data_IF_624113690986
#
_entry.id   IF_624113690986
#
_cell.length_a   1.000
_cell.length_b   1.000
_cell.length_c   1.000
_cell.angle_alpha   90.00
_cell.angle_beta   90.00
_cell.angle_gamma   90.00
#
_symmetry.space_group_name_H-M   'P 1'
#
loop_
_entity.id
_entity.type
_entity.pdbx_description
1 polymer ?
#
# COMPACT_ATOMS: atom_id res chain seq x y z
N UNK A 1 -21.78 -21.93 -4.62
CA UNK A 1 -20.38 -20.83 -4.85
C UNK A 1 -19.25 -21.47 -5.40
N UNK A 2 -18.23 -21.21 -5.37
CA UNK A 2 -17.06 -22.29 -5.86
C UNK A 2 -16.09 -21.18 -4.85
N UNK A 3 -15.40 -21.69 -4.30
CA UNK A 3 -14.30 -21.18 -3.22
C UNK A 3 -13.41 -20.85 -3.79
N UNK A 4 -12.30 -19.67 -3.61
CA UNK A 4 -10.96 -19.56 -4.40
C UNK A 4 -9.99 -20.42 -4.23
N UNK A 5 -9.41 -20.92 -6.08
CA UNK A 5 -9.63 -22.01 -6.20
C UNK A 5 -7.71 -21.80 -5.59
N UNK A 6 -7.12 -20.61 -5.24
CA UNK A 6 -5.99 -20.95 -3.70
C UNK A 6 -6.01 -20.44 -2.72
N UNK A 7 -7.28 -20.29 -2.30
CA UNK A 7 -7.78 -20.02 -0.93
C UNK A 7 -7.25 -18.72 -0.22
N UNK A 8 -7.41 -19.46 1.15
CA UNK A 8 -7.04 -17.97 2.45
C UNK A 8 -5.62 -17.91 2.41
N UNK A 9 -4.88 -16.84 2.08
CA UNK A 9 -3.56 -16.24 2.48
C UNK A 9 -3.09 -15.72 3.04
N UNK A 10 -1.95 -15.41 3.59
CA UNK A 10 -0.97 -14.10 4.10
C UNK A 10 0.17 -13.75 3.62
N UNK A 11 0.16 -12.43 3.74
CA UNK A 11 1.58 -11.76 3.50
C UNK A 11 2.44 -12.26 4.15
N UNK A 12 3.67 -12.97 3.42
CA UNK A 12 5.05 -12.75 3.81
C UNK A 12 5.95 -11.96 4.65
N UNK A 13 5.57 -11.39 5.68
CA UNK A 13 6.12 -10.37 6.40
C UNK A 13 6.93 -10.78 8.00
N UNK A 14 7.97 -10.09 8.81
CA UNK A 14 8.78 -10.40 9.32
C UNK A 14 8.15 -10.91 10.53
N UNK A 15 8.36 -11.84 11.27
CA UNK A 15 7.59 -12.51 12.28
C UNK A 15 6.58 -13.52 11.69
N UNK A 16 6.30 -14.10 10.76
CA UNK A 16 5.31 -14.97 10.24
C UNK A 16 6.71 -15.96 10.24
N UNK A 17 7.47 -16.14 10.12
CA UNK A 17 8.70 -17.36 10.24
C UNK A 17 8.34 -18.07 11.91
N UNK A 18 8.46 -16.83 12.94
CA UNK A 18 7.96 -16.88 14.09
C UNK A 18 6.61 -18.05 14.75
N UNK A 19 5.64 -17.95 13.96
CA UNK A 19 4.72 -18.64 14.12
C UNK A 19 4.03 -19.47 13.19
N UNK A 20 4.72 -20.16 12.15
CA UNK A 20 4.48 -20.62 10.64
C UNK A 20 3.84 -22.26 10.70
N UNK A 21 4.76 -23.02 11.99
CA UNK A 21 4.59 -24.20 12.55
C UNK A 21 3.12 -24.23 13.11
N UNK A 22 2.51 -23.11 13.82
CA UNK A 22 1.67 -23.54 14.41
C UNK A 22 0.17 -22.72 13.68
N UNK A 23 0.14 -22.45 12.35
CA UNK A 23 -0.54 -22.00 11.44
C UNK A 23 -0.60 -22.35 9.91
N UNK A 24 0.60 -22.79 9.45
CA UNK A 24 0.55 -23.27 8.13
C UNK A 24 -0.28 -24.28 7.80
N UNK A 25 -1.55 -25.31 8.50
CA UNK A 25 -2.30 -25.97 8.02
C UNK A 25 -3.65 -25.43 7.82
N UNK A 26 -3.43 -23.72 8.16
CA UNK A 26 -4.45 -22.89 7.53
C UNK A 26 -3.91 -21.62 6.29
N UNK A 27 -2.90 -21.60 5.68
CA UNK A 27 -2.18 -21.09 4.83
C UNK A 27 -2.36 -21.79 3.71
N UNK A 28 -3.32 -21.39 2.51
CA UNK A 28 -3.11 -22.56 1.37
C UNK A 28 -2.23 -21.46 0.10
N UNK A 29 -1.83 -20.24 0.58
CA UNK A 29 -1.03 -19.31 -0.64
C UNK A 29 -0.53 -18.25 0.80
N UNK A 30 0.57 -18.20 0.28
CA UNK A 30 2.06 -17.17 0.52
C UNK A 30 2.24 -15.92 -0.44
N UNK A 31 1.73 -14.64 0.13
CA UNK A 31 1.82 -13.18 -0.83
C UNK A 31 3.40 -12.75 -0.53
N UNK A 32 4.06 -12.41 -1.63
CA UNK A 32 5.49 -11.51 -1.35
C UNK A 32 5.64 -10.50 -2.34
N UNK A 33 5.83 -9.33 -1.04
CA UNK A 33 6.30 -8.19 -1.78
C UNK A 33 8.07 -8.12 -2.05
N UNK A 34 8.14 -8.54 -2.97
CA UNK A 34 9.72 -8.60 -2.80
C UNK A 34 10.26 -7.56 -2.59
N UNK A 35 9.63 -6.08 -2.97
CA UNK A 35 11.09 -5.43 -2.94
C UNK A 35 11.25 -4.76 -1.60
N UNK A 36 10.57 -5.77 -0.32
CA UNK A 36 10.85 -5.45 0.99
C UNK A 36 12.17 -6.34 1.54
N UNK A 37 12.39 -7.19 0.64
CA UNK A 37 13.27 -7.96 0.23
C UNK A 37 14.70 -7.05 -0.32
N UNK A 38 14.40 -6.38 -0.96
CA UNK A 38 15.78 -5.87 -1.90
C UNK A 38 16.23 -4.44 -0.61
N UNK A 39 17.92 -4.71 -1.17
CA UNK A 39 18.37 -3.84 -0.55
C UNK A 39 19.20 -3.09 -1.61
N UNK A 40 19.07 -1.53 -1.73
CA UNK A 40 20.01 -0.15 -2.95
C UNK A 40 21.11 -0.73 -3.34
N UNK A 41 22.03 -0.69 -4.22
CA UNK A 41 23.14 -0.82 -4.44
C UNK A 41 23.16 0.57 -5.43
N UNK A 42 24.35 1.27 -5.62
CA UNK A 42 24.86 2.16 -6.55
C UNK A 42 24.35 2.15 -7.94
N UNK A 43 24.79 0.60 -8.62
CA UNK A 43 23.42 -0.09 -9.46
C UNK A 43 22.84 -0.85 -9.02
N UNK A 44 21.33 -1.04 -9.58
CA UNK A 44 20.08 -2.05 -9.36
C UNK A 44 20.08 -2.05 -7.13
N UNK A 45 20.11 -3.38 -7.15
CA UNK A 45 19.72 -3.80 -5.76
C UNK A 45 20.50 -5.35 -5.61
N UNK A 46 20.27 -5.71 -4.26
CA UNK A 46 20.74 -7.21 -3.80
C UNK A 46 19.64 -7.65 -3.08
N UNK A 47 19.49 -9.35 -3.86
CA UNK A 47 18.00 -9.49 -3.50
C UNK A 47 18.02 -10.28 -1.92
N UNK A 48 17.78 -10.24 -1.00
CA UNK A 48 17.46 -11.27 0.00
C UNK A 48 17.48 -12.69 0.34
N UNK A 49 18.42 -13.22 -0.26
CA UNK A 49 18.50 -14.91 -0.71
C UNK A 49 17.73 -15.76 0.05
N UNK A 50 18.25 -15.59 1.29
CA UNK A 50 17.68 -16.47 2.74
C UNK A 50 16.28 -16.20 2.74
N UNK A 51 15.71 -15.04 2.20
CA UNK A 51 14.00 -14.46 2.68
C UNK A 51 13.07 -15.30 1.31
N UNK A 52 13.75 -15.72 0.03
CA UNK A 52 13.43 -16.19 -1.01
C UNK A 52 13.17 -17.41 -0.63
N UNK A 53 14.18 -18.21 0.01
CA UNK A 53 14.37 -19.72 -0.15
C UNK A 53 13.67 -19.60 1.21
N UNK A 54 13.38 -19.12 2.25
CA UNK A 54 12.60 -19.20 2.83
C UNK A 54 11.05 -19.86 2.26
N UNK A 55 10.76 -18.61 1.89
CA UNK A 55 9.33 -18.61 0.95
C UNK A 55 9.56 -20.20 0.33
N UNK A 56 10.03 -20.07 -1.02
CA UNK A 56 10.68 -21.60 -1.49
C UNK A 56 10.07 -22.66 -0.86
N UNK A 57 10.58 -22.73 0.26
CA UNK A 57 10.64 -24.04 1.48
C UNK A 57 9.42 -23.93 1.53
N UNK A 58 8.49 -23.20 1.49
CA UNK A 58 6.85 -23.37 2.38
C UNK A 58 5.84 -24.54 1.56
N UNK A 59 6.50 -24.78 0.34
CA UNK A 59 5.46 -25.90 -0.63
C UNK A 59 4.30 -24.95 -1.07
N UNK A 60 3.91 -23.73 -0.90
CA UNK A 60 2.66 -23.83 -1.39
C UNK A 60 2.79 -22.40 -2.41
N UNK A 61 1.46 -22.72 -2.63
CA UNK A 61 1.29 -21.22 -4.09
C UNK A 61 1.26 -20.04 -3.34
N UNK A 62 2.09 -19.35 -4.43
CA UNK A 62 2.60 -17.92 -4.11
C UNK A 62 2.48 -17.09 -5.10
N UNK A 63 2.14 -15.52 -4.66
CA UNK A 63 1.19 -14.27 -4.95
C UNK A 63 2.53 -13.16 -4.72
N UNK A 64 2.03 -12.00 -5.40
CA UNK A 64 3.55 -11.12 -5.50
C UNK A 64 3.25 -10.04 -5.41
N UNK A 65 3.05 -9.39 -4.65
CA UNK A 65 2.49 -7.91 -4.60
C UNK A 65 3.33 -6.99 -4.48
N UNK A 66 3.77 -5.60 -5.75
CA UNK A 66 4.43 -4.80 -5.71
C UNK A 66 4.27 -3.30 -4.78
N UNK A 67 5.03 -2.79 -3.60
CA UNK A 67 4.84 -1.80 -2.94
C UNK A 67 6.18 -0.51 -3.23
N UNK A 68 7.10 -1.30 -4.41
CA UNK A 68 7.45 0.38 -4.62
C UNK A 68 8.11 0.84 -6.06
N UNK A 69 6.74 0.54 -7.00
CA UNK A 69 6.93 1.16 -7.87
C UNK A 69 5.69 1.54 -8.76
N UNK A 70 4.75 2.05 -8.11
CA UNK A 70 3.26 2.14 -8.18
C UNK A 70 2.85 2.62 -10.06
N UNK A 71 1.65 2.15 -10.18
CA UNK A 71 1.57 2.81 -11.20
C UNK A 71 0.77 3.66 -11.43
N UNK A 72 0.22 4.47 -10.32
CA UNK A 72 -0.81 5.65 -10.81
C UNK A 72 -0.13 6.80 -10.43
N UNK A 73 0.02 7.75 -10.96
CA UNK A 73 0.51 8.56 -11.10
C UNK A 73 0.87 9.11 -12.73
N UNK A 74 1.73 10.34 -12.99
CA UNK A 74 2.27 10.45 -13.88
C UNK A 74 3.99 10.69 -14.51
N UNK A 75 4.16 10.25 -13.55
CA UNK A 75 5.71 9.55 -13.60
C UNK A 75 6.13 8.19 -13.55
N UNK A 76 6.60 7.61 -14.72
CA UNK A 76 6.89 6.41 -14.88
C UNK A 76 7.65 5.63 -14.13
N UNK A 77 7.37 4.37 -13.61
CA UNK A 77 7.76 3.80 -12.77
C UNK A 77 9.39 2.91 -12.94
N UNK A 78 10.70 3.28 -12.27
CA UNK A 78 11.93 2.56 -12.91
C UNK A 78 11.49 1.10 -13.54
N UNK A 79 12.20 1.33 -14.80
CA UNK A 79 12.20 0.23 -15.44
C UNK A 79 13.37 -1.02 -15.40
N UNK A 80 13.97 -0.83 -14.58
CA UNK A 80 14.85 -2.27 -14.52
C UNK A 80 14.08 -2.60 -12.59
N UNK A 81 13.67 -1.91 -11.96
CA UNK A 81 12.88 -2.43 -10.79
C UNK A 81 11.36 -2.82 -11.23
N UNK A 82 10.76 -2.70 -12.17
CA UNK A 82 9.68 -3.17 -12.69
C UNK A 82 10.10 -4.50 -13.07
N UNK A 83 11.38 -4.80 -13.99
CA UNK A 83 12.12 -6.19 -14.74
C UNK A 83 12.29 -6.75 -13.18
N UNK A 84 13.30 -6.72 -12.40
CA UNK A 84 13.50 -6.92 -11.43
C UNK A 84 12.16 -7.74 -10.56
N UNK A 85 11.01 -6.80 -10.06
CA UNK A 85 9.81 -7.70 -9.91
C UNK A 85 8.75 -8.51 -10.30
N UNK A 86 8.90 -8.44 -11.81
CA UNK A 86 8.71 -9.76 -12.85
C UNK A 86 9.80 -10.82 -12.82
N UNK A 87 11.14 -10.60 -12.67
CA UNK A 87 11.98 -11.89 -12.34
C UNK A 87 11.72 -12.88 -10.82
N UNK A 88 11.19 -11.39 -9.75
CA UNK A 88 10.70 -12.23 -8.68
C UNK A 88 9.80 -13.29 -8.59
N UNK A 89 8.60 -12.80 -9.11
CA UNK A 89 7.32 -12.94 -9.69
C UNK A 89 7.62 -14.84 -10.78
N UNK A 90 8.28 -14.68 -11.53
CA UNK A 90 8.96 -15.99 -12.52
C UNK A 90 9.69 -16.65 -11.41
N UNK A 91 10.81 -15.83 -10.50
CA UNK A 91 11.44 -17.59 -9.71
C UNK A 91 10.48 -17.87 -8.61
N UNK A 92 9.57 -16.85 -7.91
CA UNK A 92 8.62 -18.00 -7.26
C UNK A 92 7.24 -18.60 -8.29
N UNK A 93 7.31 -18.60 -9.50
CA UNK A 93 6.09 -19.68 -9.91
C UNK A 93 4.74 -18.55 -9.65
N UNK A 94 5.10 -17.66 -9.29
CA UNK A 94 3.14 -16.90 -9.16
C UNK A 94 2.32 -16.86 -9.79
N UNK A 95 1.32 -17.21 -9.38
CA UNK A 95 0.05 -17.59 -10.49
C UNK A 95 -0.41 -16.24 -11.07
N UNK A 96 -0.39 -14.73 -10.35
CA UNK A 96 -0.33 -13.43 -10.75
C UNK A 96 0.85 -12.75 -10.03
N UNK A 97 0.67 -11.47 -10.46
CA UNK A 97 1.34 -10.26 -9.63
C UNK A 97 0.61 -8.83 -9.94
N UNK A 98 1.29 -8.29 -8.50
CA UNK A 98 0.32 -6.91 -8.70
C UNK A 98 0.97 -6.27 -8.45
N UNK A 99 0.30 -4.46 -8.57
CA UNK A 99 1.34 -3.04 -7.91
C UNK A 99 0.06 -2.11 -7.58
N UNK A 100 0.34 -1.25 -6.36
CA UNK A 100 -0.67 -0.51 -6.18
C UNK A 100 -0.95 0.61 -7.27
N UNK A 101 -2.19 0.84 -7.40
CA UNK A 101 -2.61 2.15 -8.52
C UNK A 101 -2.54 3.96 -7.17
N UNK A 102 -1.19 3.92 -6.96
CA UNK A 102 -0.69 4.88 -6.19
C UNK A 102 0.20 5.13 -6.75
N UNK A 103 0.92 6.69 -6.64
CA UNK A 103 2.22 7.47 -6.93
C UNK A 103 3.12 7.36 -5.46
N UNK A 104 4.36 7.44 -5.83
CA UNK A 104 5.57 7.60 -4.99
C UNK A 104 6.41 8.41 -5.27
N UNK A 105 6.64 8.82 -6.43
CA UNK A 105 7.39 9.49 -7.12
C UNK A 105 7.22 10.89 -8.16
N UNK A 106 7.61 11.97 -8.02
CA UNK A 106 7.13 13.07 -9.34
C UNK A 106 8.75 13.78 -9.42
N UNK A 107 8.81 14.55 -10.77
CA UNK A 107 9.62 15.59 -11.02
C UNK A 107 9.28 16.63 -10.58
N UNK A 108 10.50 17.15 -8.99
CA UNK A 108 10.36 18.31 -8.74
C UNK A 108 11.78 19.30 -9.01
N UNK A 109 11.92 20.49 -9.55
CA UNK A 109 13.08 21.21 -9.64
C UNK A 109 14.28 20.46 -10.56
N UNK A 110 13.16 19.38 -11.64
CA UNK A 110 14.44 19.00 -12.18
C UNK A 110 15.05 17.71 -11.53
N UNK A 111 14.79 17.12 -10.98
CA UNK A 111 15.42 16.08 -9.70
C UNK A 111 13.82 15.11 -9.38
N UNK A 112 14.38 13.91 -9.47
CA UNK A 112 12.94 13.03 -8.89
C UNK A 112 13.32 13.30 -7.28
N UNK A 113 11.65 13.28 -6.82
CA UNK A 113 11.50 13.30 -5.69
C UNK A 113 10.34 12.31 -5.10
N UNK A 114 11.12 11.73 -4.03
CA UNK A 114 10.52 10.53 -3.36
C UNK A 114 9.63 11.39 -2.57
N UNK A 115 7.91 11.07 -2.71
CA UNK A 115 6.97 11.26 -1.64
C UNK A 115 6.99 10.86 0.08
N UNK A 116 8.28 9.82 -0.01
CA UNK A 116 8.39 9.13 1.46
C UNK A 116 7.25 8.17 1.53
N UNK A 117 5.81 8.01 0.64
CA UNK A 117 4.74 7.27 1.51
C UNK A 117 4.06 7.21 0.09
N UNK A 118 3.05 5.79 -0.01
CA UNK A 118 2.20 6.09 -1.25
C UNK A 118 1.02 7.15 -1.11
N UNK A 119 1.07 7.83 -2.52
CA UNK A 119 0.30 8.82 -2.54
C UNK A 119 -0.91 8.68 -3.70
N UNK A 120 -1.91 8.75 -3.02
CA UNK A 120 -2.86 8.83 -3.71
C UNK A 120 -2.72 9.50 -5.72
N UNK A 121 -3.45 8.69 -6.38
CA UNK A 121 -3.37 9.47 -7.80
C UNK A 121 -4.29 10.60 -8.43
N UNK A 122 -4.21 11.20 -8.70
CA UNK A 122 -5.12 12.32 -9.40
C UNK A 122 -6.20 11.75 -10.51
N UNK A 123 -7.74 11.39 -10.12
CA UNK A 123 -8.54 11.00 -10.66
C UNK A 123 -9.00 11.81 -11.66
N UNK A 124 -8.21 12.11 -12.85
CA UNK A 124 -8.53 12.73 -13.88
C UNK A 124 -8.39 11.78 -15.06
N UNK A 125 -8.54 12.26 -16.14
CA UNK A 125 -8.33 11.32 -17.35
C UNK A 125 -7.12 11.43 -18.09
N UNK A 126 -6.03 12.50 -17.47
CA UNK A 126 -5.14 11.98 -17.75
C UNK A 126 -3.72 10.94 -16.59
N UNK A 127 -4.59 10.99 -15.67
CA UNK A 127 -4.11 9.93 -14.49
C UNK A 127 -4.64 8.54 -15.05
N UNK A 128 -5.60 8.65 -15.79
CA UNK A 128 -6.38 7.31 -16.51
C UNK A 128 -5.06 6.50 -17.23
N UNK A 129 -4.91 7.23 -17.92
CA UNK A 129 -4.01 7.31 -19.52
C UNK A 129 -2.52 7.33 -19.10
N UNK A 130 -2.01 8.01 -18.09
CA UNK A 130 -0.40 7.47 -17.57
C UNK A 130 -1.04 5.57 -16.88
N UNK A 131 -1.79 5.41 -15.78
CA UNK A 131 -1.99 4.49 -15.29
C UNK A 131 -1.68 3.32 -16.32
N UNK A 132 -3.00 3.39 -17.66
CA UNK A 132 -2.61 2.36 -18.40
C UNK A 132 -1.21 2.51 -19.53
N UNK A 133 -0.53 3.53 -19.64
CA UNK A 133 0.74 3.57 -19.85
C UNK A 133 1.79 2.47 -19.59
N UNK A 134 1.22 3.15 -18.07
CA UNK A 134 2.89 2.23 -17.02
C UNK A 134 2.20 0.94 -16.83
N UNK A 135 0.98 0.24 -16.72
CA UNK A 135 0.40 -1.02 -16.68
C UNK A 135 1.56 -1.85 -17.85
N UNK A 136 0.64 -0.88 -19.09
CA UNK A 136 1.13 -2.16 -20.46
C UNK A 136 2.80 -2.22 -20.36
N UNK A 137 3.55 -1.33 -19.48
CA UNK A 137 5.09 -2.01 -19.60
C UNK A 137 5.73 -2.82 -18.39
N UNK A 138 4.53 -3.12 -17.54
CA UNK A 138 4.39 -4.00 -16.85
C UNK A 138 4.20 -5.01 -17.18
N UNK A 139 2.99 -5.35 -18.55
CA UNK A 139 2.78 -6.69 -19.15
C UNK A 139 3.79 -6.94 -19.84
N UNK A 140 4.51 -5.98 -20.54
CA UNK A 140 5.60 -6.65 -21.16
C UNK A 140 6.92 -7.18 -20.62
N UNK A 141 6.75 -7.81 -19.73
CA UNK A 141 8.09 -7.94 -18.75
C UNK A 141 7.07 -9.66 -18.15
N UNK A 142 6.28 -9.78 -18.16
CA UNK A 142 5.85 -11.11 -17.74
C UNK A 142 4.53 -11.35 -18.89
N UNK A 143 4.31 -12.87 -19.01
CA UNK A 143 3.24 -13.53 -19.47
C UNK A 143 2.16 -13.71 -18.49
N UNK A 144 1.99 -13.53 -17.17
CA UNK A 144 1.54 -13.89 -16.02
C UNK A 144 0.12 -12.52 -15.89
N UNK A 145 -1.10 -12.73 -15.38
CA UNK A 145 -1.89 -11.82 -15.19
C UNK A 145 -1.30 -10.71 -14.61
N UNK A 146 -1.20 -9.39 -14.84
CA UNK A 146 -1.20 -8.17 -14.02
C UNK A 146 -2.33 -7.38 -12.93
N UNK A 147 -2.22 -7.07 -11.86
CA UNK A 147 -3.31 -6.63 -11.08
C UNK A 147 -3.18 -5.28 -10.56
N UNK A 148 -4.06 -4.43 -10.55
CA UNK A 148 -4.25 -3.14 -9.98
C UNK A 148 -4.70 -3.32 -8.48
N UNK A 149 -3.91 -2.78 -7.87
CA UNK A 149 -4.84 -3.08 -6.27
C UNK A 149 -5.17 -1.90 -6.12
N UNK A 150 -6.82 -1.78 -5.60
CA UNK A 150 -7.58 -0.51 -4.65
C UNK A 150 -6.91 -0.32 -3.73
N UNK A 151 -6.70 1.54 -3.93
CA UNK A 151 -5.70 2.10 -2.35
C UNK A 151 -6.59 2.91 -2.07
N UNK A 152 -5.94 3.34 -0.55
CA UNK A 152 -6.76 4.11 0.01
C UNK A 152 -6.66 5.90 -0.21
N UNK A 153 -7.73 6.61 -0.41
CA UNK A 153 -7.48 7.90 -0.28
C UNK A 153 -7.80 8.60 0.59
N UNK A 154 -7.14 9.21 1.50
CA UNK A 154 -7.72 10.17 2.79
C UNK A 154 -8.69 11.51 1.87
N UNK A 155 -7.90 11.67 1.16
CA UNK A 155 -8.50 13.51 0.17
C UNK A 155 -10.20 13.35 -0.36
N UNK A 156 -10.65 14.38 0.25
CA UNK A 156 -12.14 14.42 -0.44
C UNK A 156 -11.48 14.53 -1.84
N UNK A 157 -12.83 14.68 -2.53
CA UNK A 157 -12.53 14.55 -3.73
C UNK A 157 -12.68 16.10 -4.68
N UNK A 158 -11.79 16.10 -5.78
CA UNK A 158 -11.86 17.40 -6.38
C UNK A 158 -12.81 17.54 -7.20
N UNK A 159 -12.88 18.88 -7.28
CA UNK A 159 -14.37 19.11 -8.55
C UNK A 159 -13.75 18.68 -9.76
N UNK A 160 -14.40 17.86 -10.48
CA UNK A 160 -14.66 17.25 -11.83
C UNK A 160 -13.09 16.18 -11.63
N UNK A 161 -13.00 15.37 -10.73
CA UNK A 161 -12.58 14.27 -10.75
C UNK A 161 -13.39 13.15 -10.93
N UNK A 162 -13.02 11.95 -11.62
CA UNK A 162 -13.76 10.46 -12.03
C UNK A 162 -13.76 9.84 -10.63
N UNK A 163 -15.21 9.83 -10.14
CA UNK A 163 -15.42 8.66 -9.09
C UNK A 163 -14.11 7.28 -8.95
N UNK A 164 -14.43 7.30 -7.63
CA UNK A 164 -12.92 6.17 -7.19
C UNK A 164 -13.53 4.93 -8.47
N UNK A 165 -14.74 4.17 -8.36
CA UNK A 165 -14.89 2.97 -9.00
C UNK A 165 -15.05 3.10 -10.68
N UNK A 166 -15.16 4.42 -10.72
CA UNK A 166 -14.91 4.63 -11.97
C UNK A 166 -13.87 5.05 -12.79
N UNK A 167 -12.54 5.60 -12.08
CA UNK A 167 -11.36 5.98 -12.33
C UNK A 167 -11.30 4.45 -12.55
N UNK A 168 -10.96 3.71 -11.57
CA UNK A 168 -10.06 2.24 -11.27
C UNK A 168 -10.67 1.69 -12.54
N UNK A 169 -12.09 0.97 -12.84
CA UNK A 169 -12.65 0.79 -13.93
C UNK A 169 -12.55 1.01 -15.34
N UNK A 170 -12.52 2.09 -15.43
CA UNK A 170 -11.50 2.39 -16.73
C UNK A 170 -10.34 1.99 -17.04
N UNK A 171 -9.68 2.14 -15.81
CA UNK A 171 -7.95 1.80 -15.89
C UNK A 171 -8.07 0.30 -16.08
N UNK A 172 -8.86 -0.53 -15.06
CA UNK A 172 -8.37 -2.30 -15.59
C UNK A 172 -9.10 -2.49 -17.13
N UNK A 173 -10.24 -2.00 -17.42
CA UNK A 173 -10.42 -1.81 -18.70
C UNK A 173 -9.75 -1.84 -20.27
N UNK A 174 -9.17 -0.37 -20.08
CA UNK A 174 -8.03 -0.06 -21.26
C UNK A 174 -6.88 -0.36 -21.25
N UNK A 175 -6.09 -0.84 -19.96
CA UNK A 175 -4.79 -2.02 -20.19
C UNK A 175 -4.84 -3.09 -19.84
N UNK A 176 -6.04 -3.83 -20.06
CA UNK A 176 -7.13 -5.07 -20.15
C UNK A 176 -6.35 -6.09 -18.75
N UNK A 177 -6.19 -5.43 -17.76
CA UNK A 177 -5.48 -5.63 -16.68
C UNK A 177 -6.59 -6.17 -15.55
N UNK A 178 -6.00 -7.42 -14.08
CA UNK A 178 -6.69 -7.52 -13.40
C UNK A 178 -7.05 -6.78 -12.07
N UNK A 179 -7.93 -6.68 -11.17
CA UNK A 179 -7.87 -6.09 -10.06
C UNK A 179 -7.47 -7.13 -8.78
N UNK A 180 -6.89 -6.64 -7.96
CA UNK A 180 -6.65 -7.15 -6.78
C UNK A 180 -7.24 -5.84 -5.88
N UNK A 181 -8.59 -6.57 -4.97
CA UNK A 181 -9.77 -5.74 -4.60
C UNK A 181 -9.06 -5.62 -2.89
N UNK A 182 -8.92 -4.51 -2.49
CA UNK A 182 -8.50 -4.24 -0.94
C UNK A 182 -10.10 -4.13 -0.87
N UNK A 183 -10.35 -4.72 0.16
CA UNK A 183 -12.00 -4.44 0.94
C UNK A 183 -11.80 -3.55 1.96
N UNK A 184 -10.54 -3.54 3.06
CA UNK A 184 -10.20 -2.86 4.01
C UNK A 184 -10.36 -1.27 3.66
N UNK A 185 -9.13 -0.99 2.13
CA UNK A 185 -9.47 0.36 1.02
C UNK A 185 -10.55 0.93 1.64
N UNK A 186 -11.19 -0.04 0.60
CA UNK A 186 -12.71 0.58 0.10
C UNK A 186 -13.61 1.04 1.54
N UNK A 187 -13.83 0.10 2.60
CA UNK A 187 -14.10 0.17 3.72
C UNK A 187 -13.73 1.87 4.36
N UNK A 188 -11.75 1.75 4.50
CA UNK A 188 -11.64 3.01 4.72
C UNK A 188 -11.96 4.12 4.11
N UNK A 189 -12.09 4.58 2.67
CA UNK A 189 -12.44 5.24 1.85
C UNK A 189 -13.81 5.90 1.97
N UNK A 190 -14.69 4.90 2.31
CA UNK A 190 -16.28 5.34 2.52
C UNK A 190 -16.08 6.25 4.09
N UNK A 191 -15.58 5.42 5.16
CA UNK A 191 -15.25 5.36 6.71
C UNK A 191 -14.91 7.03 6.89
N UNK A 192 -13.44 7.61 5.52
CA UNK A 192 -13.06 8.80 5.19
C UNK A 192 -14.09 9.85 4.73
N UNK A 193 -15.45 8.98 4.56
CA UNK A 193 -16.32 10.37 3.15
C UNK A 193 -15.85 10.76 2.18
N UNK A 194 -15.24 9.43 1.07
CA UNK A 194 -15.38 9.62 -0.30
C UNK A 194 -16.30 8.54 -0.77
N UNK A 195 -16.35 7.69 -2.02
CA UNK A 195 -17.47 7.28 -2.23
C UNK A 195 -18.01 5.94 -1.37
N UNK A 196 -19.11 5.49 -1.82
CA UNK A 196 -19.50 4.56 -0.61
C UNK A 196 -19.06 2.78 -1.28
N UNK A 197 -18.90 2.03 -0.30
CA UNK A 197 -18.59 0.92 -0.89
C UNK A 197 -19.28 -0.06 -2.14
N UNK A 198 -20.37 -0.30 -2.11
CA UNK A 198 -21.64 -0.73 -2.79
C UNK A 198 -21.56 0.37 -4.25
N UNK A 199 -21.03 1.36 -4.70
CA UNK A 199 -21.26 2.67 -5.62
C UNK A 199 -19.95 1.59 -6.20
N UNK A 200 -18.55 1.85 -5.39
CA UNK A 200 -17.61 1.80 -6.39
C UNK A 200 -17.80 -0.25 -6.51
N UNK A 201 -18.03 -1.24 -5.96
CA UNK A 201 -18.28 -2.83 -6.41
C UNK A 201 -19.12 -2.72 -7.72
N UNK A 202 -20.40 -1.37 -7.65
CA UNK A 202 -21.19 -1.24 -8.56
C UNK A 202 -20.36 -1.28 -10.03
N UNK A 203 -19.50 -0.21 -9.89
CA UNK A 203 -18.77 0.64 -10.92
C UNK A 203 -17.42 -0.57 -11.92
N UNK A 204 -17.34 -1.18 -11.10
CA UNK A 204 -16.12 -2.25 -11.34
C UNK A 204 -16.48 -3.31 -12.04
N UNK A 205 -15.57 -4.06 -12.76
CA UNK A 205 -15.45 -4.95 -13.78
C UNK A 205 -15.26 -6.05 -12.79
N UNK A 206 -16.15 -6.74 -12.04
CA UNK A 206 -16.03 -7.51 -10.89
C UNK A 206 -15.53 -8.53 -11.35
N UNK A 207 -15.86 -9.51 -12.96
CA UNK A 207 -14.68 -10.03 -13.45
C UNK A 207 -13.69 -10.13 -13.06
N UNK A 208 -12.73 -9.33 -13.45
CA UNK A 208 -11.66 -8.84 -13.30
C UNK A 208 -10.82 -8.68 -11.96
N UNK A 209 -12.07 -9.05 -11.17
CA UNK A 209 -11.08 -9.08 -9.71
C UNK A 209 -10.91 -11.28 -9.44
N UNK A 210 -9.30 -10.80 -9.30
CA UNK A 210 -8.61 -12.01 -8.95
C UNK A 210 -8.22 -12.47 -7.50
N UNK A 211 -8.22 -11.50 -6.64
CA UNK A 211 -7.70 -11.42 -5.51
C UNK A 211 -8.24 -10.26 -4.18
N UNK A 212 -8.43 -10.67 -3.42
CA UNK A 212 -8.85 -9.87 -2.22
C UNK A 212 -7.69 -9.51 -1.45
N UNK A 213 -7.62 -8.33 -0.72
CA UNK A 213 -6.78 -7.91 0.74
C UNK A 213 -8.16 -7.62 1.69
N UNK A 214 -7.75 -8.00 2.69
CA UNK A 214 -7.80 -7.62 4.02
C UNK A 214 -7.23 -7.44 5.34
N UNK A 215 -7.11 -6.33 6.04
CA UNK A 215 -6.04 -5.89 6.62
C UNK A 215 -6.99 -5.02 8.43
N UNK A 216 -6.45 -5.08 9.32
CA UNK A 216 -7.01 -4.22 10.21
C UNK A 216 -6.18 -2.63 10.47
N UNK A 217 -7.12 -2.25 10.73
CA UNK A 217 -7.27 -0.68 10.79
C UNK A 217 -7.55 -0.22 12.26
N UNK A 218 -7.39 1.53 12.48
CA UNK A 218 -8.04 2.16 13.47
C UNK A 218 -8.40 3.14 13.35
N UNK A 219 -8.90 4.25 14.14
CA UNK A 219 -8.72 5.31 14.05
C UNK A 219 -8.02 6.91 15.00
N UNK A 220 -7.86 7.32 13.60
CA UNK A 220 -6.70 8.67 14.01
C UNK A 220 -7.28 10.11 13.79
N UNK A 221 -7.63 10.96 15.04
CA UNK A 221 -7.83 12.55 14.54
C UNK A 221 -9.07 12.24 13.19
N UNK A 222 -10.25 11.38 13.41
CA UNK A 222 -11.14 11.30 12.79
C UNK A 222 -11.32 10.88 11.39
N UNK A 223 -10.11 10.24 11.31
CA UNK A 223 -10.17 9.22 9.92
C UNK A 223 -9.32 8.39 10.62
N UNK A 224 -10.25 6.86 9.58
CA UNK A 224 -9.88 5.27 9.92
C UNK A 224 -8.90 5.28 8.80
N UNK A 225 -8.06 4.51 9.57
CA UNK A 225 -6.02 4.04 8.95
C UNK A 225 -6.47 3.09 8.42
N UNK A 226 -5.84 3.21 7.16
CA UNK A 226 -5.05 1.81 6.40
C UNK A 226 -3.89 1.24 6.95
N UNK A 227 -3.99 0.62 8.38
CA UNK A 227 -3.07 0.54 9.70
C UNK A 227 -2.31 -0.81 9.37
N UNK A 228 -3.12 -1.60 8.93
CA UNK A 228 -2.29 -2.60 8.70
C UNK A 228 -2.16 -3.50 10.37
N UNK A 229 -3.15 -3.48 11.19
CA UNK A 229 -2.76 -3.72 12.48
C UNK A 229 -3.74 -4.18 12.58
N UNK A 230 -3.72 -5.21 13.81
CA UNK A 230 -5.01 -5.85 14.09
C UNK A 230 -5.11 -6.90 13.34
N UNK A 231 -6.76 -7.47 13.61
CA UNK A 231 -7.54 -8.07 12.37
C UNK A 231 -8.34 -7.41 11.95
N UNK A 232 -9.19 -8.11 10.80
CA UNK A 232 -10.28 -7.29 10.21
C UNK A 232 -11.70 -7.30 11.40
N UNK A 233 -11.82 -6.52 11.13
CA UNK A 233 -13.65 -5.79 11.82
C UNK A 233 -14.83 -6.70 11.76
N UNK A 234 -16.08 -6.74 12.55
CA UNK A 234 -16.94 -7.63 11.84
C UNK A 234 -17.29 -6.85 10.36
N UNK A 235 -17.40 -5.64 10.44
CA UNK A 235 -17.96 -5.12 8.94
C UNK A 235 -17.47 -5.22 8.07
N UNK A 236 -15.51 -5.49 8.37
CA UNK A 236 -15.25 -5.61 6.87
C UNK A 236 -15.36 -7.11 6.86
N UNK A 237 -15.52 -8.20 7.69
CA UNK A 237 -15.70 -9.67 7.59
C UNK A 237 -16.97 -9.77 6.98
N UNK A 238 -18.21 -8.91 7.08
CA UNK A 238 -19.39 -9.08 6.52
C UNK A 238 -19.61 -8.30 4.50
N UNK A 239 -18.72 -7.19 4.91
CA UNK A 239 -18.45 -6.60 3.44
C UNK A 239 -17.73 -7.83 2.60
N UNK A 240 -16.65 -8.72 3.34
CA UNK A 240 -16.49 -9.89 2.41
C UNK A 240 -17.04 -11.00 2.17
N UNK A 241 -17.78 -11.10 2.94
CA UNK A 241 -19.11 -12.58 2.87
C UNK A 241 -19.93 -11.95 1.66
N UNK A 242 -20.51 -10.71 1.80
CA UNK A 242 -21.51 -10.20 0.91
C UNK A 242 -20.75 -9.90 -1.06
N UNK A 243 -19.53 -9.81 -0.56
CA UNK A 243 -18.98 -9.53 -1.96
C UNK A 243 -18.29 -10.85 -2.79
N UNK A 244 -17.61 -11.46 -1.91
CA UNK A 244 -17.13 -13.19 -2.85
C UNK A 244 -18.04 -13.71 -3.77
N UNK A 245 -19.54 -13.50 -3.33
CA UNK A 245 -20.53 -14.18 -4.36
C UNK A 245 -20.56 -13.63 -5.88
N UNK A 246 -20.02 -12.20 -5.79
CA UNK A 246 -20.12 -11.48 -7.00
C UNK A 246 -19.08 -11.59 -7.61
N UNK A 247 -18.22 -12.07 -7.36
CA UNK A 247 -17.06 -12.32 -7.75
C UNK A 247 -16.58 -13.40 -8.52
N UNK A 248 -16.28 -14.12 -9.91
CA UNK A 248 -16.69 -15.10 -10.50
C UNK A 248 -14.94 -15.61 -10.76
N UNK A 249 -13.86 -14.71 -10.53
CA UNK A 249 -12.90 -15.26 -10.96
C UNK A 249 -11.84 -14.99 -9.74
N UNK A 250 -12.39 -15.06 -8.89
CA UNK A 250 -11.58 -14.45 -7.66
C UNK A 250 -10.68 -16.12 -7.21
N UNK A 251 -9.47 -15.62 -6.95
CA UNK A 251 -8.55 -16.64 -6.60
C UNK A 251 -8.13 -17.04 -5.30
N UNK A 252 -8.08 -16.00 -4.66
CA UNK A 252 -7.33 -15.74 -3.24
C UNK A 252 -7.85 -14.94 -2.31
N UNK A 253 -7.88 -15.39 -1.33
CA UNK A 253 -7.99 -13.85 -0.05
C UNK A 253 -6.99 -13.57 1.12
N UNK A 254 -6.08 -12.71 0.71
CA UNK A 254 -4.99 -12.71 1.31
C UNK A 254 -5.21 -11.53 2.84
N UNK A 255 -4.40 -12.38 4.02
CA UNK A 255 -4.59 -11.04 5.01
C UNK A 255 -3.73 -10.54 4.92
N UNK A 256 -3.67 -9.37 5.16
CA UNK A 256 -2.35 -8.61 5.13
C UNK A 256 -1.83 -7.65 6.60
N UNK A 257 -0.82 -7.85 7.26
CA UNK A 257 -0.29 -7.49 8.58
C UNK A 257 1.03 -7.01 8.58
N UNK A 258 1.47 -5.46 9.14
CA UNK A 258 2.64 -5.26 9.44
C UNK A 258 3.60 -6.42 10.34
N UNK A 259 5.15 -6.14 9.97
CA UNK A 259 5.86 -7.25 11.08
C UNK A 259 5.14 -6.80 12.27
N UNK A 260 5.01 -5.25 13.12
CA UNK A 260 4.68 -5.51 14.52
C UNK A 260 3.23 -5.73 14.56
N UNK A 261 2.33 -6.24 13.83
CA UNK A 261 1.16 -6.61 14.03
C UNK A 261 0.71 -8.05 13.84
N UNK A 262 1.73 -9.01 13.29
CA UNK A 262 2.35 -10.31 13.20
C UNK A 262 2.52 -10.76 14.02
N UNK A 263 3.41 -9.97 14.63
CA UNK A 263 4.33 -10.13 16.42
C UNK A 263 3.38 -9.98 17.50
N UNK A 264 2.48 -9.17 17.34
CA UNK A 264 0.90 -8.74 18.44
C UNK A 264 0.14 -9.46 18.62
N UNK A 265 -0.13 -10.33 17.23
CA UNK A 265 -1.17 -11.01 17.11
C UNK A 265 -0.99 -12.50 17.43
N UNK A 266 0.42 -13.01 17.50
CA UNK A 266 0.86 -14.21 17.44
C UNK A 266 0.38 -15.33 16.73
N UNK A 267 0.52 -16.63 17.27
CA UNK A 267 -0.12 -17.44 16.25
C UNK A 267 -1.40 -17.68 16.40
N UNK A 268 -2.24 -17.68 17.97
CA UNK A 268 -3.54 -17.65 18.20
C UNK A 268 -4.06 -16.68 17.70
N UNK A 269 -3.97 -15.45 17.43
CA UNK A 269 -4.58 -14.58 16.62
C UNK A 269 -4.43 -14.53 15.41
N UNK A 270 -3.59 -14.96 15.16
CA UNK A 270 -3.13 -15.19 13.29
C UNK A 270 -4.23 -16.39 13.20
N UNK A 271 -4.31 -17.90 13.90
CA UNK A 271 -5.20 -18.74 13.63
C UNK A 271 -6.51 -18.35 13.64
N UNK A 272 -6.88 -17.51 14.78
CA UNK A 272 -8.26 -17.46 14.66
C UNK A 272 -8.77 -16.09 13.34
N UNK A 273 -8.04 -15.08 12.83
CA UNK A 273 -8.19 -14.53 11.55
C UNK A 273 -8.52 -15.68 10.30
N UNK A 274 -7.43 -16.45 10.48
CA UNK A 274 -7.61 -17.54 9.22
C UNK A 274 -8.85 -18.35 9.09
N UNK A 275 -9.27 -18.60 10.19
CA UNK A 275 -10.61 -19.72 10.38
C UNK A 275 -11.70 -18.81 10.26
N UNK A 276 -11.74 -17.94 9.98
CA UNK A 276 -12.66 -16.77 10.12
C UNK A 276 -12.74 -16.35 8.83
N UNK A 277 -11.94 -16.03 7.83
CA UNK A 277 -11.79 -15.82 6.28
C UNK A 277 -12.25 -17.30 5.45
N UNK A 278 -11.87 -18.77 6.33
CA UNK A 278 -11.83 -19.79 5.41
C UNK A 278 -13.44 -20.02 6.01
N UNK A 279 -14.21 -19.65 6.88
CA UNK A 279 -15.43 -20.28 7.36
C UNK A 279 -16.24 -19.07 6.19
N UNK A 280 -15.58 -17.95 5.89
CA UNK A 280 -16.58 -16.90 4.63
C UNK A 280 -16.18 -17.32 3.60
N UNK A 281 -15.43 -17.37 2.91
CA UNK A 281 -14.81 -18.76 1.96
C UNK A 281 -15.81 -19.68 1.55
N UNK A 282 -15.83 -20.30 2.79
CA UNK A 282 -16.88 -22.07 2.49
C UNK A 282 -18.16 -21.41 2.47
N UNK A 283 -18.53 -20.06 2.46
CA UNK A 283 -20.19 -19.85 2.19
C UNK A 283 -20.63 -19.91 3.43
N UNK A 284 -20.29 -19.91 5.11
CA UNK A 284 -20.31 -19.42 6.05
C UNK A 284 -20.96 -17.90 6.56
N UNK A 285 -22.14 -18.14 7.06
CA UNK A 285 -22.64 -16.45 7.20
C UNK A 285 -22.10 -15.95 8.30
N UNK A 286 -22.16 -14.62 7.94
CA UNK A 286 -21.75 -13.55 9.32
C UNK A 286 -22.46 -13.10 9.99
N UNK A 287 -22.67 -12.90 11.64
CA UNK A 287 -23.35 -12.44 12.16
C UNK A 287 -24.02 -11.52 12.12
N UNK A 288 -23.68 -10.59 11.54
CA UNK A 288 -23.58 -9.15 11.09
C UNK A 288 -23.99 -8.95 9.57
N UNK A 289 -25.19 -8.63 8.99
CA UNK A 289 -25.13 -8.26 7.29
C UNK A 289 -24.10 -6.81 7.08
N UNK A 290 -23.14 -7.10 6.27
CA UNK A 290 -23.00 -5.35 5.80
C UNK A 290 -23.97 -4.69 5.63
N UNK A 291 -23.71 -3.13 6.04
CA UNK A 291 -24.55 -2.43 5.27
C UNK A 291 -24.23 -1.10 4.91
N UNK A 292 -23.96 -0.43 4.12
CA UNK A 292 -23.61 0.73 3.21
C UNK A 292 -23.77 1.55 4.43
N UNK A 293 -22.68 2.59 4.93
CA UNK A 293 -22.98 3.20 5.36
C UNK A 293 -23.88 4.36 5.39
N UNK A 294 -24.92 5.45 5.72
CA UNK A 294 -25.82 5.98 5.22
C UNK A 294 -25.33 7.63 5.23
N UNK A 295 -23.78 8.18 5.55
CA UNK A 295 -23.39 8.99 5.54
C UNK A 295 -23.37 9.37 3.50
N UNK A 296 -23.51 10.20 3.48
CA UNK A 296 -23.20 11.22 1.86
C UNK A 296 -21.46 11.32 1.63
N UNK A 297 -21.13 11.00 0.70
CA UNK A 297 -19.54 11.56 0.53
C UNK A 297 -19.72 12.71 0.84
N UNK A 298 -18.16 13.18 1.36
CA UNK A 298 -17.87 14.76 1.58
C UNK A 298 -18.13 15.74 -0.12
N UNK A 299 -18.21 16.41 0.03
CA UNK A 299 -18.16 17.90 -1.09
C UNK A 299 -17.19 17.50 -1.73
N UNK A 300 -16.95 17.56 -2.56
CA UNK A 300 -15.47 18.13 -3.56
C UNK A 300 -14.86 19.34 -2.55
N UNK A 301 -13.47 19.74 -2.63
CA UNK A 301 -12.81 20.83 -2.25
C UNK A 301 -12.02 20.95 -3.02
N UNK A 302 -11.65 22.40 -3.04
CA UNK A 302 -10.42 22.66 -3.83
C UNK A 302 -10.88 23.46 -4.89
N UNK A 303 -9.67 24.37 -5.84
CA UNK A 303 -9.71 25.16 -6.88
C UNK A 303 -10.53 23.83 -8.31
N UNK A 304 -11.53 24.48 -9.22
CA UNK A 304 -11.56 23.61 -10.20
C UNK A 304 -10.51 22.62 -11.14
N UNK A 305 -10.68 21.69 -11.03
CA UNK A 305 -9.90 20.55 -11.30
C UNK A 305 -8.77 20.68 -13.04
N UNK A 306 -7.78 21.24 -13.39
CA UNK A 306 -7.30 21.02 -14.64
C UNK A 306 -7.14 19.44 -14.97
N UNK A 307 -7.92 18.96 -15.88
CA UNK A 307 -7.83 17.46 -16.31
C UNK A 307 -6.83 17.40 -17.12
N UNK A 308 -6.59 18.14 -17.86
CA UNK A 308 -4.72 18.32 -18.58
C UNK A 308 -3.77 17.42 -18.17
N UNK A 309 -2.72 16.86 -18.71
CA UNK A 309 -1.33 16.19 -18.11
C UNK A 309 -0.61 16.85 -17.60
N UNK A 310 -0.86 18.49 -17.92
CA UNK A 310 -0.19 19.59 -17.29
C UNK A 310 -0.52 19.80 -15.58
N UNK A 311 -1.95 19.90 -15.95
CA UNK A 311 -2.91 20.17 -14.18
C UNK A 311 -2.45 19.03 -13.25
N UNK A 312 -2.89 17.58 -13.80
CA UNK A 312 -2.59 16.49 -13.33
C UNK A 312 -1.10 16.24 -12.69
N UNK A 313 0.27 16.68 -13.59
CA UNK A 313 1.44 16.62 -13.00
C UNK A 313 1.71 17.53 -11.65
N UNK A 314 1.30 18.64 -12.01
CA UNK A 314 1.06 19.61 -11.35
C UNK A 314 0.78 19.53 -10.01
N UNK A 315 -0.49 18.73 -9.59
CA UNK A 315 -0.69 18.45 -8.73
C UNK A 315 -0.47 17.13 -7.88
N UNK A 316 0.08 16.53 -8.54
CA UNK A 316 0.95 15.50 -7.91
C UNK A 316 2.38 15.56 -7.46
N UNK A 317 2.85 16.57 -8.33
CA UNK A 317 4.14 17.41 -7.57
C UNK A 317 3.72 18.25 -6.78
N UNK A 318 3.07 19.15 -6.51
CA UNK A 318 2.50 19.43 -5.45
C UNK A 318 1.99 19.06 -4.17
N UNK A 319 1.63 17.70 -3.99
CA UNK A 319 1.14 17.33 -2.95
C UNK A 319 2.32 16.09 -2.59
N UNK A 320 3.28 15.54 -3.18
CA UNK A 320 4.41 14.88 -3.30
C UNK A 320 5.34 15.61 -2.16
N UNK A 321 5.72 17.16 -3.10
CA UNK A 321 6.51 17.92 -2.29
C UNK A 321 5.77 18.63 -0.59
N UNK A 322 4.42 18.75 -0.65
CA UNK A 322 4.40 19.17 0.57
C UNK A 322 4.49 17.18 1.43
N UNK A 323 4.15 16.45 1.50
CA UNK A 323 4.05 15.27 2.04
C UNK A 323 6.13 15.09 2.55
N UNK A 324 6.60 15.31 1.17
CA UNK A 324 8.09 14.88 1.46
C UNK A 324 8.87 16.24 2.10
N UNK A 325 8.40 17.32 2.92
CA UNK A 325 8.57 18.66 3.44
C UNK A 325 9.42 19.21 2.19
N UNK A 326 9.35 19.06 1.22
CA UNK A 326 10.14 20.30 0.19
C UNK A 326 9.46 21.38 0.05
N UNK A 327 8.06 21.16 0.65
CA UNK A 327 6.89 22.89 0.57
C UNK A 327 6.60 22.58 2.04
N UNK A 328 6.45 24.01 2.42
CA UNK A 328 5.64 24.05 3.55
C UNK A 328 4.00 24.32 3.11
N UNK A 329 3.43 24.86 1.98
CA UNK A 329 2.31 25.00 1.48
C UNK A 329 1.24 23.75 0.78
N UNK A 330 0.12 23.30 1.38
CA UNK A 330 -0.18 22.12 1.50
C UNK A 330 -0.81 22.82 0.02
N UNK A 331 -0.79 21.35 -1.29
CA UNK A 331 -1.81 22.10 -2.26
C UNK A 331 -2.94 22.49 -2.18
N UNK A 332 -3.95 21.90 -1.47
CA UNK A 332 -5.37 22.79 -0.59
C UNK A 332 -5.41 22.74 0.57
N UNK A 333 -6.83 23.19 0.91
CA UNK A 333 -6.96 23.72 2.72
C UNK A 333 -7.49 22.11 3.17
N UNK A 334 -7.76 20.87 2.25
CA UNK A 334 -8.11 20.24 3.03
C UNK A 334 -7.11 19.49 4.38
N UNK A 335 -8.12 19.18 5.30
CA UNK A 335 -7.56 18.61 6.67
C UNK A 335 -6.75 17.30 6.33
N UNK A 336 -6.77 16.77 5.53
CA UNK A 336 -6.35 15.37 5.44
C UNK A 336 -4.80 15.94 4.98
N UNK A 337 -4.00 16.65 4.33
CA UNK A 337 -3.33 17.48 4.25
C UNK A 337 -2.14 16.81 5.11
N UNK A 338 -2.58 17.65 6.46
CA UNK A 338 -1.66 17.16 7.71
C UNK A 338 -1.27 15.94 7.98
N UNK A 339 -2.79 14.75 8.03
CA UNK A 339 -2.58 13.42 7.98
C UNK A 339 -1.93 12.82 7.16
N UNK A 340 -1.70 13.04 5.75
CA UNK A 340 -0.57 12.49 4.54
C UNK A 340 0.56 12.74 5.01
N UNK A 341 0.63 13.84 5.34
CA UNK A 341 2.38 14.80 6.01
C UNK A 341 3.03 13.65 7.22
N UNK A 342 1.72 13.42 8.40
CA UNK A 342 1.86 13.09 9.23
C UNK A 342 2.18 11.36 9.15
N UNK A 343 1.65 10.78 8.00
CA UNK A 343 1.51 9.34 8.07
C UNK A 343 3.15 9.04 6.60
N UNK A 344 3.38 10.15 6.23
CA UNK A 344 4.62 10.22 5.51
C UNK A 344 6.25 9.97 6.25
N UNK A 345 5.76 11.21 7.23
CA UNK A 345 6.76 11.18 8.19
C UNK A 345 7.21 9.58 9.18
N UNK A 346 5.69 9.49 9.79
CA UNK A 346 5.99 8.05 10.02
C UNK A 346 6.37 6.77 9.43
N UNK A 347 6.23 6.67 8.48
CA UNK A 347 6.83 5.74 6.80
C UNK A 347 8.25 5.37 7.07
N UNK A 348 8.84 7.36 7.21
CA UNK A 348 10.16 7.26 7.22
C UNK A 348 10.90 6.59 8.51
N UNK A 349 10.01 6.97 9.47
CA UNK A 349 10.51 6.73 10.60
C UNK A 349 10.54 5.44 11.17
N UNK A 350 9.20 4.85 10.75
CA UNK A 350 9.84 3.41 10.68
C UNK A 350 10.58 2.73 9.47
N UNK A 351 10.81 3.41 8.53
CA UNK A 351 12.02 2.31 7.84
C UNK A 351 13.54 3.03 8.53
N UNK A 352 13.44 4.54 9.41
CA UNK A 352 14.70 4.72 10.43
C UNK A 352 15.34 3.18 11.16
N UNK A 353 13.54 2.82 12.03
CA UNK A 353 13.76 2.04 13.22
C UNK A 353 14.07 0.26 12.36
N UNK A 354 13.91 0.22 10.79
CA UNK A 354 14.01 -1.18 10.69
C UNK A 354 15.68 -1.28 10.01
N UNK A 355 16.45 -0.08 9.58
CA UNK A 355 17.63 0.38 9.07
C UNK A 355 18.49 0.40 9.99
N UNK A 356 18.35 1.23 11.08
CA UNK A 356 19.08 1.45 12.81
C UNK A 356 18.77 1.61 13.87
N UNK A 357 17.94 0.61 14.26
CA UNK A 357 17.78 -0.08 15.60
C UNK A 357 18.46 0.72 16.55
N UNK A 358 20.00 0.26 16.32
CA UNK A 358 21.03 0.36 17.08
C UNK A 358 21.09 1.59 17.37
N UNK A 359 21.00 2.71 16.79
CA UNK A 359 21.37 3.86 16.53
C UNK A 359 20.27 4.56 17.20
N UNK A 360 18.62 4.63 16.53
CA UNK A 360 18.17 4.86 17.60
C UNK A 360 18.01 4.21 19.20
N UNK A 361 18.32 3.21 19.39
CA UNK A 361 18.29 2.72 20.77
C UNK A 361 19.16 3.64 21.66
N UNK A 362 20.63 4.16 21.10
CA UNK A 362 21.54 4.92 21.63
C UNK A 362 21.40 6.31 21.87
N UNK A 363 20.76 6.80 20.70
CA UNK A 363 20.12 8.22 21.10
C UNK A 363 18.78 8.11 22.53
N UNK A 364 18.39 7.28 22.53
CA UNK A 364 16.89 7.15 23.30
C UNK A 364 17.74 7.01 24.52
N UNK A 365 18.89 6.43 24.83
CA UNK A 365 19.85 5.80 26.15
C UNK A 365 20.26 7.25 26.57
N UNK A 366 20.62 8.00 25.38
CA UNK A 366 21.85 9.08 25.71
C UNK A 366 21.34 10.39 25.89
N UNK A 367 20.13 10.50 25.01
CA UNK A 367 19.39 12.03 24.84
C UNK A 367 18.41 12.03 25.71
N UNK A 368 17.62 10.62 25.76
CA UNK A 368 16.16 10.60 26.03
C UNK A 368 15.27 10.89 25.29
N UNK A 369 14.14 10.47 25.48
CA UNK A 369 12.75 10.31 24.19
C UNK A 369 12.92 11.89 23.74
N UNK A 370 12.49 12.67 24.58
CA UNK A 370 12.06 14.29 24.09
C UNK A 370 12.49 14.66 23.17
N UNK A 371 14.57 14.59 23.02
CA UNK A 371 15.23 15.15 22.85
C UNK A 371 15.90 14.65 21.12
N UNK A 372 15.20 12.78 21.41
CA UNK A 372 15.28 12.43 20.39
C UNK A 372 14.32 12.72 19.16
N UNK A 373 13.07 12.59 19.41
CA UNK A 373 12.16 13.34 19.10
C UNK A 373 12.30 14.56 18.10
N UNK A 374 12.78 15.77 19.08
CA UNK A 374 13.11 16.80 18.47
C UNK A 374 13.94 16.64 17.10
N UNK A 375 15.07 15.83 17.56
CA UNK A 375 16.25 15.51 16.39
C UNK A 375 15.72 14.43 15.48
N UNK A 376 14.85 13.88 15.62
CA UNK A 376 13.84 13.24 14.71
C UNK A 376 13.27 14.01 13.94
N UNK A 377 12.66 14.97 14.24
CA UNK A 377 11.73 16.13 13.86
C UNK A 377 12.84 17.21 12.75
N UNK A 378 14.00 17.61 13.16
CA UNK A 378 14.54 18.22 12.15
C UNK A 378 16.10 17.28 11.23
N UNK A 379 15.51 15.88 11.20
CA UNK A 379 15.97 15.36 10.48
C UNK A 379 15.04 15.40 9.19
N UNK A 380 14.28 14.82 9.82
CA UNK A 380 12.68 15.06 8.91
C UNK A 380 12.51 16.22 7.62
N UNK A 381 13.15 17.51 8.17
CA UNK A 381 12.68 18.98 7.93
C UNK A 381 14.02 19.30 6.83
N UNK A 382 15.40 18.29 7.30
CA UNK A 382 16.35 18.48 6.72
C UNK A 382 17.61 17.88 5.49
N UNK A 383 15.92 16.84 5.36
CA UNK A 383 16.57 15.69 4.48
C UNK A 383 15.35 15.41 3.74
N UNK A 384 15.64 15.41 2.12
CA UNK A 384 14.28 14.57 1.42
C UNK A 384 14.03 13.09 2.10
N UNK A 385 12.94 12.55 1.77
CA UNK A 385 12.83 11.10 2.16
C UNK A 385 13.38 10.09 0.98
N UNK A 386 13.35 8.89 1.21
CA UNK A 386 13.93 7.82 0.65
C UNK A 386 12.88 6.57 0.37
N UNK A 387 12.90 6.06 -0.79
CA UNK A 387 11.88 4.85 -0.77
C UNK A 387 12.61 3.74 -0.01
N UNK A 388 13.68 4.10 -0.02
CA UNK A 388 14.66 2.36 1.15
C UNK A 388 14.93 2.36 2.28
N UNK A 389 14.61 1.79 3.12
CA UNK A 389 14.91 2.17 4.27
C UNK A 389 16.67 2.20 4.44
N UNK A 390 17.25 1.07 3.76
CA UNK A 390 18.85 1.13 3.85
C UNK A 390 19.58 2.96 3.62
N UNK A 391 18.54 3.43 2.27
CA UNK A 391 19.37 4.42 2.21
C UNK A 391 18.45 5.80 3.34
N UNK A 392 17.59 5.68 4.08
CA UNK A 392 17.24 6.23 5.01
C UNK A 392 17.57 6.36 5.93
N UNK A 393 18.30 5.04 6.47
CA UNK A 393 19.43 4.92 7.33
C UNK A 393 20.62 5.58 7.19
N UNK A 394 21.21 5.47 5.91
CA UNK A 394 22.64 5.98 5.80
C UNK A 394 22.02 7.71 5.66
N UNK A 395 21.38 8.49 5.04
CA UNK A 395 21.63 9.55 5.41
C UNK A 395 20.90 10.20 6.83
N UNK A 396 20.42 9.08 7.40
CA UNK A 396 20.43 9.78 9.01
C UNK A 396 21.54 10.12 9.90
N UNK A 397 22.56 9.06 9.43
CA UNK A 397 23.87 9.03 9.68
C UNK A 397 24.80 9.85 9.34
N UNK A 398 24.84 10.35 8.17
CA UNK A 398 25.38 11.23 7.57
C UNK A 398 24.69 12.69 8.08
N UNK A 399 23.79 12.64 8.35
CA UNK A 399 23.10 13.87 9.14
C UNK A 399 23.83 14.22 10.42
N UNK A 400 23.58 13.02 10.92
CA UNK A 400 24.08 13.26 12.30
C UNK A 400 25.35 13.46 12.34
N UNK A 401 26.52 13.19 11.70
CA UNK A 401 27.34 13.19 11.31
C UNK A 401 28.16 15.04 11.16
N UNK A 402 27.09 15.66 10.95
CA UNK A 402 27.34 16.88 10.20
C UNK A 402 27.87 17.86 11.28
N UNK A 403 28.44 18.65 11.03
CA UNK A 403 28.71 19.63 11.92
C UNK A 403 27.86 20.84 12.73
N UNK A 404 27.64 21.01 13.84
CA UNK A 404 25.93 21.52 14.30
C UNK A 404 24.67 20.70 14.90
N UNK A 405 24.91 19.22 14.30
CA UNK A 405 23.76 18.88 14.46
C UNK A 405 23.80 18.57 15.97
N UNK A 406 25.06 17.73 16.50
CA UNK A 406 24.97 17.69 17.73
C UNK A 406 25.04 19.36 18.55
N UNK A 407 23.74 19.29 19.39
CA UNK A 407 23.08 19.91 20.37
C UNK A 407 24.15 19.62 21.56
N UNK A 408 24.90 20.72 21.88
CA UNK A 408 26.12 21.31 22.76
C UNK A 408 25.16 20.39 24.40
#
# INVERSE_FOLDING_TARGET
>A
MSRPDLGVGVIATTGLDLVWSEVADLIDVVEVEPQTMWTPRQTGWDINEPAFDWVESRDRPTLVHGVGFPVGGCTAPDPAGVKLAAQCAARLGATHWSEHLSFNQVRHAGHELDAGFLLPPAQTRAGVEAAVEHIDSYQTHSERPFLIETGVNYLRPRPGELPDGSFIAEIARRADCGILLDLHNLLANERNGRQPVEDVLDALPLDRVLEIHVAGGFELEGYYLDAHIGGPDLELLSLLACTIPRLPQLRAVVFEAVPTAMVSLGAAGLRAILQALHRICDGAPVERPFRTATAAPRSPVGPPTDHGLEGTQEWERRLAAYTARASAEPPTDDPAMQLLRGLADRARLGQLTLARPDLLRSLLETRGPDETERMLARYLDASPPSRWAADEGRRFTEWLAQPGTSIR
#
